data_IF_311967786874
#
_entry.id   IF_311967786874
#
_cell.length_a   1.000
_cell.length_b   1.000
_cell.length_c   1.000
_cell.angle_alpha   90.00
_cell.angle_beta   90.00
_cell.angle_gamma   90.00
#
_symmetry.space_group_name_H-M   'P 1'
#
loop_
_entity.id
_entity.type
_entity.pdbx_description
1 polymer ?
#
# COMPACT_ATOMS: atom_id res chain seq x y z
N UNK A 1 42.18 -44.79 -51.41
CA UNK A 1 41.15 -44.92 -52.14
C UNK A 1 40.92 -45.27 -50.79
N UNK A 2 40.94 -47.02 -50.27
CA UNK A 2 40.99 -47.32 -48.97
C UNK A 2 41.20 -46.84 -48.44
N UNK A 3 42.53 -45.90 -47.99
CA UNK A 3 42.85 -45.11 -46.94
C UNK A 3 41.40 -44.39 -46.37
N UNK A 4 41.03 -44.00 -46.97
CA UNK A 4 40.19 -42.68 -47.20
C UNK A 4 38.77 -43.18 -47.05
N UNK A 5 38.63 -44.55 -47.19
CA UNK A 5 37.21 -44.92 -46.72
C UNK A 5 37.58 -45.60 -45.08
N UNK A 6 38.61 -45.63 -45.13
CA UNK A 6 39.26 -46.54 -43.67
C UNK A 6 39.24 -45.10 -42.81
N UNK A 7 39.76 -44.12 -43.08
CA UNK A 7 39.22 -42.75 -42.31
C UNK A 7 38.07 -42.37 -42.12
N UNK A 8 37.26 -42.84 -43.23
CA UNK A 8 35.48 -42.46 -42.30
C UNK A 8 34.79 -43.33 -41.53
N UNK A 9 35.74 -44.73 -42.26
CA UNK A 9 34.77 -45.62 -41.24
C UNK A 9 35.37 -45.66 -39.48
N UNK A 10 36.54 -44.92 -39.44
CA UNK A 10 36.87 -44.68 -38.37
C UNK A 10 36.36 -43.61 -37.23
N UNK A 11 36.19 -42.58 -37.86
CA UNK A 11 35.59 -41.61 -37.84
C UNK A 11 34.00 -41.33 -37.57
N UNK A 12 33.73 -42.56 -38.64
CA UNK A 12 32.21 -42.95 -37.80
C UNK A 12 31.86 -44.13 -36.72
N UNK A 13 33.18 -44.55 -36.28
CA UNK A 13 33.17 -45.53 -35.61
C UNK A 13 33.39 -44.67 -33.97
N UNK A 14 34.40 -44.01 -34.21
CA UNK A 14 34.22 -42.61 -32.84
C UNK A 14 33.24 -42.01 -32.79
N UNK A 15 32.37 -41.87 -33.83
CA UNK A 15 31.09 -41.11 -33.41
C UNK A 15 29.98 -42.09 -32.46
N UNK A 16 30.09 -43.52 -32.58
CA UNK A 16 29.53 -44.31 -31.68
C UNK A 16 30.26 -44.47 -30.01
N UNK A 17 29.28 -43.68 -29.38
CA UNK A 17 29.82 -44.68 -27.82
C UNK A 17 29.64 -45.97 -27.63
N UNK A 18 29.98 -46.70 -27.16
CA UNK A 18 30.27 -47.99 -26.17
C UNK A 18 28.87 -48.72 -26.79
N UNK A 19 28.01 -48.35 -26.49
CA UNK A 19 26.65 -49.44 -26.41
C UNK A 19 25.62 -49.23 -27.66
N UNK A 20 26.20 -48.05 -28.61
CA UNK A 20 25.81 -48.34 -30.42
C UNK A 20 24.35 -47.48 -30.44
N UNK A 21 23.83 -46.27 -29.23
CA UNK A 21 22.67 -45.80 -29.64
C UNK A 21 23.19 -44.56 -30.03
N UNK A 22 22.89 -44.39 -31.34
CA UNK A 22 22.65 -42.77 -32.05
C UNK A 22 21.39 -42.66 -31.35
N UNK A 23 21.72 -41.97 -30.19
CA UNK A 23 20.40 -41.14 -29.50
C UNK A 23 19.92 -39.59 -30.48
N UNK A 24 19.04 -39.73 -31.07
CA UNK A 24 18.75 -38.96 -31.74
C UNK A 24 18.64 -37.31 -30.98
N UNK A 25 19.26 -36.30 -31.83
CA UNK A 25 19.14 -35.15 -31.21
C UNK A 25 17.82 -34.86 -30.66
N UNK A 26 16.40 -35.24 -31.06
CA UNK A 26 15.44 -34.66 -30.70
C UNK A 26 14.61 -35.43 -29.42
N UNK A 27 15.54 -36.96 -29.19
CA UNK A 27 14.90 -37.60 -28.17
C UNK A 27 15.93 -37.47 -27.21
N UNK A 28 16.61 -36.92 -26.92
CA UNK A 28 17.40 -36.43 -25.98
C UNK A 28 16.92 -34.97 -25.66
N UNK A 29 16.68 -34.36 -26.59
CA UNK A 29 15.43 -32.39 -26.16
C UNK A 29 14.61 -32.85 -25.27
N UNK A 30 13.50 -34.05 -25.69
CA UNK A 30 12.44 -34.92 -25.18
C UNK A 30 12.91 -34.97 -23.94
N UNK A 31 14.18 -35.73 -23.78
CA UNK A 31 14.20 -36.14 -22.23
C UNK A 31 14.61 -35.50 -21.51
N UNK A 32 15.70 -34.01 -21.59
CA UNK A 32 16.02 -33.19 -21.42
C UNK A 32 14.68 -32.28 -20.47
N UNK A 33 13.49 -31.72 -21.53
CA UNK A 33 12.22 -31.45 -21.25
C UNK A 33 11.38 -31.79 -20.23
N UNK A 34 11.78 -33.32 -20.63
CA UNK A 34 10.44 -34.22 -19.36
C UNK A 34 11.84 -34.25 -18.01
N UNK A 35 13.23 -34.14 -18.29
CA UNK A 35 13.39 -33.94 -16.85
C UNK A 35 13.24 -32.10 -16.46
N UNK A 36 13.30 -31.43 -17.02
CA UNK A 36 12.97 -29.75 -16.71
C UNK A 36 11.57 -29.77 -16.25
N UNK A 37 10.40 -30.23 -16.57
CA UNK A 37 9.35 -30.54 -15.99
C UNK A 37 9.25 -31.30 -14.96
N UNK A 38 9.95 -32.55 -14.85
CA UNK A 38 10.19 -32.94 -13.24
C UNK A 38 10.68 -32.07 -12.41
N UNK A 39 11.47 -31.37 -12.67
CA UNK A 39 12.05 -30.83 -11.42
C UNK A 39 10.78 -29.60 -11.07
N UNK A 40 10.08 -28.85 -11.87
CA UNK A 40 9.46 -28.00 -11.88
C UNK A 40 8.06 -28.28 -10.99
N UNK A 41 7.95 -29.46 -11.26
CA UNK A 41 6.90 -30.05 -10.64
C UNK A 41 7.42 -30.36 -8.75
N UNK A 42 8.51 -31.04 -8.37
CA UNK A 42 8.89 -31.40 -7.29
C UNK A 42 8.87 -29.77 -7.03
N UNK A 43 9.33 -29.09 -7.33
CA UNK A 43 9.36 -27.71 -6.88
C UNK A 43 7.65 -27.35 -6.81
N UNK A 44 7.16 -27.24 -7.48
CA UNK A 44 5.71 -26.90 -7.26
C UNK A 44 4.85 -27.73 -5.92
N UNK A 45 4.98 -29.10 -5.82
CA UNK A 45 4.36 -29.85 -4.72
C UNK A 45 5.38 -29.64 -3.64
N UNK A 46 6.70 -29.42 -3.47
CA UNK A 46 7.34 -28.95 -2.12
C UNK A 46 6.51 -27.50 -1.73
N UNK A 47 6.04 -26.62 -2.79
CA UNK A 47 5.94 -25.51 -2.22
C UNK A 47 4.46 -25.38 -2.00
N UNK A 48 3.24 -26.10 -2.10
CA UNK A 48 2.32 -26.81 -2.35
C UNK A 48 2.18 -27.30 -0.46
N UNK A 49 3.40 -28.48 -0.45
CA UNK A 49 3.53 -29.00 0.97
C UNK A 49 3.57 -28.01 1.97
N UNK A 50 5.02 -26.94 1.41
CA UNK A 50 4.94 -25.68 2.71
C UNK A 50 3.68 -25.02 3.36
N UNK A 51 3.26 -24.38 2.19
CA UNK A 51 1.78 -23.76 2.26
C UNK A 51 0.53 -24.62 2.85
N UNK A 52 0.07 -25.79 2.94
CA UNK A 52 -0.36 -26.53 3.82
C UNK A 52 0.39 -26.70 5.38
N UNK A 53 1.64 -27.06 5.47
CA UNK A 53 2.18 -26.77 6.69
C UNK A 53 2.46 -25.57 7.34
N UNK A 54 2.50 -24.53 6.75
CA UNK A 54 2.25 -23.04 7.39
C UNK A 54 0.72 -22.68 7.80
N UNK A 55 0.17 -23.56 7.11
CA UNK A 55 -1.70 -23.29 7.61
C UNK A 55 -1.77 -24.27 8.55
N UNK A 56 -0.37 -24.89 9.25
CA UNK A 56 -0.81 -26.14 10.20
C UNK A 56 -1.76 -27.42 9.77
N UNK A 57 -1.05 -27.86 8.65
CA UNK A 57 -1.73 -29.23 8.16
C UNK A 57 -0.56 -29.94 7.97
N UNK A 58 -0.68 -31.43 8.11
CA UNK A 58 0.15 -32.36 7.24
C UNK A 58 1.61 -32.04 8.28
N UNK A 59 1.52 -31.95 9.35
CA UNK A 59 2.46 -31.76 10.65
C UNK A 59 3.00 -32.62 10.81
N UNK A 60 2.05 -34.22 11.37
CA UNK A 60 2.53 -35.19 11.56
C UNK A 60 3.70 -36.19 11.11
N UNK A 61 4.43 -35.60 9.97
CA UNK A 61 5.59 -36.42 9.12
C UNK A 61 6.71 -35.41 9.59
N UNK A 62 6.74 -33.75 10.34
CA UNK A 62 7.60 -33.22 10.48
C UNK A 62 8.43 -34.06 11.73
N UNK A 63 10.04 -33.76 12.11
CA UNK A 63 10.56 -33.45 13.35
C UNK A 63 10.12 -32.33 14.22
N UNK A 64 10.86 -32.66 15.49
CA UNK A 64 10.45 -31.72 16.45
C UNK A 64 11.03 -30.52 16.14
N UNK A 65 12.38 -30.37 15.61
CA UNK A 65 13.09 -29.36 15.02
C UNK A 65 12.62 -28.83 13.80
N UNK A 66 12.13 -29.09 12.75
CA UNK A 66 11.23 -28.58 11.80
C UNK A 66 10.10 -28.03 12.03
N UNK A 67 9.36 -28.11 13.28
CA UNK A 67 7.96 -27.69 13.67
C UNK A 67 8.62 -26.70 14.90
N UNK A 68 9.66 -27.11 15.45
CA UNK A 68 10.46 -25.18 16.08
C UNK A 68 10.77 -24.38 14.96
N UNK A 69 11.18 -24.61 14.16
CA UNK A 69 11.46 -23.66 12.96
C UNK A 69 10.00 -23.48 12.12
N UNK A 70 9.15 -24.18 11.86
CA UNK A 70 7.83 -23.45 11.37
C UNK A 70 7.04 -22.86 12.07
N UNK A 71 7.33 -22.75 13.00
CA UNK A 71 6.92 -22.17 14.36
C UNK A 71 7.53 -20.66 14.34
N UNK A 72 8.67 -20.61 14.46
CA UNK A 72 9.69 -19.48 14.30
C UNK A 72 9.36 -18.61 12.97
N UNK A 73 8.80 -19.52 12.24
CA UNK A 73 8.67 -18.52 10.51
C UNK A 73 6.96 -18.00 10.86
N UNK A 74 6.84 -18.79 11.17
CA UNK A 74 5.07 -18.41 11.55
C UNK A 74 4.86 -17.20 12.74
N UNK A 75 5.93 -17.34 14.04
CA UNK A 75 5.76 -16.06 14.66
C UNK A 75 6.06 -15.15 14.14
N UNK A 76 7.60 -15.06 13.81
CA UNK A 76 7.76 -14.11 12.80
C UNK A 76 6.96 -12.95 11.75
N UNK A 77 6.51 -14.23 11.08
CA UNK A 77 5.50 -13.44 9.83
C UNK A 77 4.01 -12.80 10.37
N UNK A 78 4.27 -13.74 11.45
CA UNK A 78 2.35 -12.74 12.34
C UNK A 78 3.23 -11.75 13.20
N UNK A 79 4.14 -11.79 13.95
CA UNK A 79 4.63 -10.53 14.52
C UNK A 79 4.72 -9.31 13.27
N UNK A 80 4.86 -9.49 12.45
CA UNK A 80 5.78 -8.93 10.96
C UNK A 80 4.13 -8.16 10.04
N UNK A 81 3.09 -8.81 10.29
CA UNK A 81 1.59 -8.78 9.65
C UNK A 81 1.36 -7.77 10.98
N UNK A 82 0.93 -7.46 12.44
CA UNK A 82 0.54 -6.87 13.66
C UNK A 82 1.34 -5.69 13.60
N UNK A 83 2.41 -5.50 13.23
CA UNK A 83 3.02 -4.14 13.39
C UNK A 83 2.99 -3.63 12.19
N UNK A 84 2.89 -3.93 10.79
CA UNK A 84 2.23 -3.39 9.83
C UNK A 84 0.75 -2.85 9.28
N UNK A 85 -0.19 -3.62 10.45
CA UNK A 85 -1.40 -3.36 10.97
C UNK A 85 -1.78 -2.19 11.70
N UNK A 86 -0.76 -2.20 12.80
CA UNK A 86 -0.59 -1.02 14.06
C UNK A 86 0.02 0.37 12.99
N UNK A 87 1.11 0.37 12.25
CA UNK A 87 1.47 1.27 11.36
C UNK A 87 0.64 2.23 10.58
N UNK A 88 -0.14 1.59 9.53
CA UNK A 88 -1.14 1.47 8.80
C UNK A 88 -2.34 2.12 9.54
N UNK A 89 -2.91 1.52 10.40
CA UNK A 89 -4.17 2.22 11.58
C UNK A 89 -3.58 3.82 12.25
N UNK A 90 -2.07 4.02 12.61
CA UNK A 90 -1.75 4.96 13.48
C UNK A 90 -1.33 5.97 12.01
N UNK A 91 -1.27 5.96 11.27
CA UNK A 91 -1.26 6.69 9.67
C UNK A 91 -2.80 7.01 9.20
N UNK A 92 -3.89 6.47 10.11
CA UNK A 92 -5.09 6.39 9.18
C UNK A 92 -5.77 7.72 10.21
N UNK A 93 -5.44 7.15 11.78
CA UNK A 93 -5.83 7.72 12.92
C UNK A 93 -5.44 9.74 12.24
N UNK A 94 -4.38 9.51 12.41
CA UNK A 94 -3.23 11.05 11.88
C UNK A 94 -4.24 11.56 10.99
N UNK A 95 -4.14 11.03 9.47
CA UNK A 95 -5.01 11.63 8.78
C UNK A 95 -6.49 12.02 8.74
N UNK A 96 -7.25 11.23 9.62
CA UNK A 96 -8.73 11.91 10.05
C UNK A 96 -8.30 12.79 11.37
N UNK A 97 -7.21 13.00 11.98
CA UNK A 97 -7.25 13.77 12.93
C UNK A 97 -7.04 14.97 12.18
N UNK A 98 -5.96 15.18 11.13
CA UNK A 98 -5.57 16.35 10.56
C UNK A 98 -6.66 17.15 9.43
N UNK A 99 -7.64 15.92 9.17
CA UNK A 99 -8.57 16.56 8.67
C UNK A 99 -9.64 16.94 9.10
N UNK A 100 -9.79 16.90 10.28
CA UNK A 100 -10.88 16.81 11.41
C UNK A 100 -10.53 18.64 12.15
N UNK A 101 -9.19 18.96 12.39
CA UNK A 101 -8.42 20.00 12.37
C UNK A 101 -8.51 20.80 11.35
N UNK A 102 -8.48 20.41 10.17
CA UNK A 102 -8.86 21.43 9.09
C UNK A 102 -10.10 21.64 8.88
N UNK A 103 -11.15 21.30 9.17
CA UNK A 103 -12.28 21.25 8.96
C UNK A 103 -13.14 22.31 10.11
N UNK A 104 -12.31 21.76 11.40
CA UNK A 104 -12.64 22.87 12.83
C UNK A 104 -12.06 24.11 12.42
N UNK A 105 -11.05 24.50 12.13
CA UNK A 105 -9.98 25.35 10.74
C UNK A 105 -11.52 26.42 10.39
N UNK A 106 -11.85 25.79 9.21
CA UNK A 106 -12.42 26.07 8.26
C UNK A 106 -13.90 27.12 9.26
N UNK A 107 -14.07 25.84 9.87
CA UNK A 107 -15.60 26.68 10.74
C UNK A 107 -15.43 27.64 11.49
N UNK A 108 -14.38 27.66 12.04
CA UNK A 108 -14.17 28.72 12.92
C UNK A 108 -13.68 30.33 12.02
N UNK A 109 -12.57 30.25 10.91
CA UNK A 109 -12.36 30.96 10.43
C UNK A 109 -14.31 31.79 9.69
N UNK A 110 -14.74 30.88 8.99
CA UNK A 110 -16.54 31.52 8.59
C UNK A 110 -17.49 32.32 9.42
N UNK A 111 -17.11 31.59 10.91
CA UNK A 111 -17.61 31.89 12.02
C UNK A 111 -16.72 33.05 12.72
N UNK A 112 -15.89 33.22 12.39
CA UNK A 112 -15.15 34.85 12.79
C UNK A 112 -15.27 36.12 11.37
N UNK A 113 -15.46 35.92 10.43
CA UNK A 113 -16.07 36.51 9.36
C UNK A 113 -17.03 36.83 10.33
N UNK A 114 -18.16 35.88 9.71
CA UNK A 114 -19.59 36.42 10.16
C UNK A 114 -19.73 37.51 11.80
N UNK A 115 -19.52 37.00 12.47
CA UNK A 115 -19.30 37.94 14.05
C UNK A 115 -18.68 39.23 13.43
N UNK A 116 -17.10 39.07 12.82
CA UNK A 116 -16.92 40.45 12.84
C UNK A 116 -17.72 40.98 11.48
N UNK A 117 -18.33 40.95 10.35
CA UNK A 117 -19.22 41.38 9.69
C UNK A 117 -20.50 42.08 10.17
N UNK A 118 -20.80 41.63 11.49
CA UNK A 118 -22.20 41.88 12.41
C UNK A 118 -21.85 42.60 13.24
N UNK A 119 -20.71 42.87 14.02
CA UNK A 119 -19.99 43.57 14.52
C UNK A 119 -19.71 45.28 14.10
N UNK A 120 -19.41 45.28 12.54
CA UNK A 120 -18.82 46.32 11.97
C UNK A 120 -20.63 46.97 11.36
N UNK A 121 -21.26 45.80 10.95
CA UNK A 121 -22.86 47.20 10.66
C UNK A 121 -23.73 47.30 11.98
N UNK A 122 -22.91 46.79 13.22
CA UNK A 122 -23.66 47.34 14.49
C UNK A 122 -22.71 48.72 14.62
N UNK A 123 -21.38 48.80 14.45
CA UNK A 123 -20.65 49.97 14.79
C UNK A 123 -21.43 51.09 13.75
N UNK A 124 -21.62 50.65 12.08
CA UNK A 124 -22.43 51.88 11.54
C UNK A 124 -23.33 52.04 11.79
N UNK A 125 -24.58 51.31 12.34
CA UNK A 125 -25.62 51.92 13.00
C UNK A 125 -25.88 52.85 14.30
N UNK A 126 -24.44 52.63 15.03
CA UNK A 126 -24.19 53.38 16.43
C UNK A 126 -23.79 54.95 15.78
N UNK A 127 -22.86 54.84 14.41
CA UNK A 127 -22.49 56.29 14.10
C UNK A 127 -23.58 57.32 13.11
N UNK A 128 -24.67 56.16 13.10
CA UNK A 128 -25.68 57.42 12.52
C UNK A 128 -27.15 58.42 13.06
N UNK A 129 -26.21 58.13 14.53
CA UNK A 129 -27.45 59.24 15.40
C UNK A 129 -27.55 60.39 14.57
N UNK A 130 -28.50 61.47 14.44
CA UNK A 130 -29.15 62.68 13.70
C UNK A 130 -28.41 63.53 14.60
N UNK A 131 -27.46 64.78 13.93
CA UNK A 131 -27.23 65.85 14.29
C UNK A 131 -28.39 66.88 13.91
N UNK A 132 -29.01 66.81 14.61
CA UNK A 132 -30.26 68.38 15.03
C UNK A 132 -29.66 69.33 14.93
N UNK A 133 -28.75 69.75 13.78
CA UNK A 133 -28.49 71.12 13.47
C UNK A 133 -29.76 71.74 13.01
N UNK A 134 -30.58 72.94 13.74
CA UNK A 134 -31.32 73.61 13.53
C UNK A 134 -31.25 75.10 14.45
N UNK A 135 -30.42 76.05 12.99
CA UNK A 135 -30.51 77.14 13.40
C UNK A 135 -31.99 78.10 14.04
N UNK A 136 -31.76 79.27 14.12
CA UNK A 136 -32.74 80.10 14.58
C UNK A 136 -34.34 80.89 14.71
N UNK A 137 -35.18 80.98 15.42
CA UNK A 137 -36.34 81.84 14.86
C UNK A 137 -37.35 82.11 16.47
N UNK A 138 -36.85 82.80 16.84
CA UNK A 138 -38.40 84.09 17.70
C UNK A 138 -39.34 83.59 18.50
N UNK A 139 -38.93 85.04 19.29
CA UNK A 139 -39.92 85.58 20.99
C UNK A 139 -41.09 85.02 20.58
N UNK A 140 -41.05 85.19 22.20
CA UNK A 140 -42.41 85.77 22.69
C UNK A 140 -41.89 86.64 24.13
N UNK A 141 -41.63 87.77 24.25
CA UNK A 141 -41.78 88.31 25.65
C UNK A 141 -43.11 88.08 26.46
N UNK A 142 -42.84 87.91 27.29
CA UNK A 142 -44.30 88.58 28.43
C UNK A 142 -43.98 89.40 29.50
N UNK A 143 -44.00 90.31 30.14
CA UNK A 143 -44.19 91.27 30.92
C UNK A 143 -45.35 90.86 31.80
N UNK A 144 -45.57 90.86 33.19
CA UNK A 144 -46.74 91.56 33.77
C UNK A 144 -45.74 91.04 35.65
N UNK A 145 -45.47 92.01 36.32
CA UNK A 145 -46.07 92.67 37.02
C UNK A 145 -46.67 91.90 38.69
N UNK A 146 -45.94 91.67 39.66
CA UNK A 146 -46.06 92.99 40.98
C UNK A 146 -44.77 92.41 41.71
#
# INVERSE_FOLDING_TARGET
MERTIQKYKDIHAQKMHPDGLFTDPRVQNLEYLLDEARKLRHQSDSLANSISQLMGDSLQSLSISDLQNLEMRMGKGLACVRTTKEELLFEQIENLQTRIEGIEGCTTGFQCFSQNDIQNVQKRNLEKSPQCSSSNGVAIQTALQL
#
